data_IF_347371035466
#
_entry.id   IF_347371035466
#
_cell.length_a   1.000
_cell.length_b   1.000
_cell.length_c   1.000
_cell.angle_alpha   90.00
_cell.angle_beta   90.00
_cell.angle_gamma   90.00
#
_symmetry.space_group_name_H-M   'P 1'
#
loop_
_entity.id
_entity.type
_entity.pdbx_description
1 polymer ?
#
# COMPACT_ATOMS: atom_id res chain seq x y z
N UNK A 1 -5.30 11.57 0.01
CA UNK A 1 -4.08 10.56 0.41
C UNK A 1 -2.66 10.05 -0.48
N UNK A 2 -1.64 9.88 -0.26
CA UNK A 2 -0.94 9.76 -1.35
C UNK A 2 -0.05 8.08 -0.86
N UNK A 3 -0.40 7.29 -1.90
CA UNK A 3 0.33 5.42 -1.51
C UNK A 3 1.57 5.68 -2.80
N UNK A 4 2.65 5.32 -1.45
CA UNK A 4 3.91 4.98 -2.77
C UNK A 4 4.20 3.70 -2.19
N UNK A 5 4.62 2.73 -3.54
CA UNK A 5 5.06 1.55 -3.53
C UNK A 5 6.27 1.32 -4.00
N UNK A 6 7.29 0.50 -3.23
CA UNK A 6 7.97 0.05 -3.13
C UNK A 6 8.70 -1.87 -3.45
N UNK A 7 9.22 -1.67 -4.42
CA UNK A 7 9.93 -3.46 -4.52
C UNK A 7 8.95 -4.09 -5.36
N UNK A 8 8.85 -5.34 -4.64
CA UNK A 8 7.69 -6.36 -5.24
C UNK A 8 6.26 -5.42 -5.10
N UNK A 9 5.92 -4.46 -4.25
CA UNK A 9 4.70 -3.74 -4.13
C UNK A 9 4.14 -2.97 -5.35
N UNK A 10 5.55 -2.03 -5.96
CA UNK A 10 5.50 -1.59 -6.86
C UNK A 10 5.55 -1.98 -8.50
N UNK A 11 5.79 -3.18 -8.48
CA UNK A 11 5.76 -4.02 -9.50
C UNK A 11 4.32 -4.66 -9.85
N UNK A 12 3.66 -5.11 -8.39
CA UNK A 12 2.41 -5.62 -8.59
C UNK A 12 1.71 -4.43 -8.43
N UNK A 13 1.69 -3.29 -8.13
CA UNK A 13 1.04 -2.33 -8.66
C UNK A 13 0.84 -1.32 -9.63
N UNK A 14 1.91 -1.84 -10.46
CA UNK A 14 2.22 -1.32 -11.70
C UNK A 14 2.05 0.10 -11.97
N UNK A 15 2.50 0.75 -11.07
CA UNK A 15 2.51 2.23 -10.55
C UNK A 15 3.77 2.68 -9.14
N UNK A 16 4.38 3.82 -9.06
CA UNK A 16 5.23 4.07 -8.13
C UNK A 16 4.06 4.32 -6.88
N UNK A 17 2.65 5.46 -7.53
CA UNK A 17 2.74 6.21 -6.58
C UNK A 17 1.02 5.92 -7.25
N UNK A 18 -0.24 6.15 -6.31
CA UNK A 18 -1.22 6.22 -6.61
C UNK A 18 -1.99 7.11 -5.56
N UNK A 19 -2.87 7.86 -5.71
CA UNK A 19 -3.91 8.96 -5.21
C UNK A 19 -5.37 8.59 -4.45
N UNK A 20 -5.42 8.20 -3.72
CA UNK A 20 -6.76 7.57 -2.97
C UNK A 20 -7.37 8.22 -2.41
N UNK A 21 -8.71 8.95 -2.48
CA UNK A 21 -10.17 10.18 -1.78
C UNK A 21 -10.93 8.82 -0.77
N UNK A 22 -10.35 9.20 0.30
CA UNK A 22 -11.33 8.74 1.29
C UNK A 22 -12.40 9.59 2.03
N UNK A 23 -12.89 9.41 2.86
CA UNK A 23 -13.77 9.92 3.33
C UNK A 23 -13.25 9.99 5.44
N UNK A 24 -13.13 11.73 5.20
CA UNK A 24 -12.90 11.73 6.61
C UNK A 24 -13.12 10.66 8.07
N UNK A 25 -12.07 9.81 8.56
CA UNK A 25 -12.21 9.55 9.43
C UNK A 25 -11.93 7.51 9.17
N UNK A 26 -11.11 7.89 7.61
CA UNK A 26 -10.95 6.65 7.09
C UNK A 26 -9.69 6.24 7.75
N UNK A 27 -9.57 4.55 7.70
CA UNK A 27 -8.07 4.26 8.62
C UNK A 27 -7.22 3.82 7.31
N UNK A 28 -6.09 3.29 7.62
CA UNK A 28 -5.17 2.31 7.42
C UNK A 28 -6.06 0.87 6.63
N UNK A 29 -6.68 0.45 7.18
CA UNK A 29 -7.25 -0.53 6.94
C UNK A 29 -8.02 0.06 5.51
N UNK A 30 -9.24 0.77 5.69
CA UNK A 30 -9.41 1.54 4.55
C UNK A 30 -9.28 1.66 3.02
N UNK A 31 -7.85 2.49 3.45
CA UNK A 31 -7.26 2.45 2.27
C UNK A 31 -6.48 0.96 1.76
N UNK A 32 -6.31 0.21 2.61
CA UNK A 32 -5.16 -0.75 1.92
C UNK A 32 -6.67 -1.49 1.39
N UNK A 33 -8.18 -1.80 1.87
CA UNK A 33 -9.13 -2.19 1.13
C UNK A 33 -9.04 -1.81 -0.30
N UNK A 34 -9.18 0.14 -0.27
CA UNK A 34 -9.48 0.75 -1.62
C UNK A 34 -8.47 0.19 -2.26
N UNK A 35 -7.15 0.35 -1.99
CA UNK A 35 -6.12 -0.07 -2.82
C UNK A 35 -6.30 -1.78 -3.71
N UNK A 36 -6.54 -2.60 -2.74
CA UNK A 36 -6.93 -4.19 -3.07
C UNK A 36 -8.14 -3.91 -4.42
N UNK A 37 -8.96 -2.76 -4.17
CA UNK A 37 -10.05 -3.31 -4.94
C UNK A 37 -9.89 -2.18 -6.36
N UNK A 38 -8.92 -1.57 -6.74
CA UNK A 38 -8.52 -1.42 -7.60
C UNK A 38 -8.49 -2.59 -8.81
N UNK A 39 -8.69 -2.36 -9.81
CA UNK A 39 -9.01 -3.33 -10.99
C UNK A 39 -7.08 -3.23 -11.85
N UNK A 40 -6.51 -4.42 -11.47
CA UNK A 40 -5.04 -4.18 -12.17
C UNK A 40 -4.78 -5.42 -13.57
N UNK A 41 -3.80 -5.07 -14.16
CA UNK A 41 -3.18 -6.46 -14.99
C UNK A 41 -2.64 -7.38 -14.46
N UNK A 42 -2.31 -8.14 -14.47
CA UNK A 42 -1.39 -9.52 -13.74
C UNK A 42 -0.26 -8.80 -13.89
N UNK A 43 0.34 -9.22 -12.55
CA UNK A 43 1.79 -8.72 -12.35
C UNK A 43 2.90 -9.31 -13.20
N UNK A 44 3.80 -8.42 -12.99
CA UNK A 44 5.14 -9.61 -13.72
C UNK A 44 5.67 -10.82 -13.63
N UNK A 45 5.28 -12.13 -14.71
CA UNK A 45 5.72 -13.47 -13.76
C UNK A 45 7.00 -13.11 -12.82
N UNK A 46 6.52 -14.06 -11.98
CA UNK A 46 7.45 -14.34 -10.52
C UNK A 46 6.99 -12.98 -9.62
N UNK A 47 6.05 -12.23 -9.53
CA UNK A 47 5.76 -11.10 -8.90
C UNK A 47 4.18 -11.97 -8.37
N UNK A 48 4.17 -12.30 -6.80
CA UNK A 48 3.09 -12.42 -6.26
C UNK A 48 2.35 -11.48 -6.29
N UNK A 49 0.97 -11.86 -6.97
CA UNK A 49 0.01 -10.13 -6.46
C UNK A 49 -0.44 -9.23 -5.35
N UNK A 50 -0.89 -7.73 -5.30
CA UNK A 50 -0.65 -7.06 -4.49
C UNK A 50 -1.27 -6.90 -3.34
N UNK A 51 -2.26 -7.86 -3.17
CA UNK A 51 -2.87 -8.20 -1.99
C UNK A 51 -1.90 -9.60 -0.97
N UNK A 52 -1.03 -9.98 -1.87
CA UNK A 52 -0.78 -10.93 -0.81
C UNK A 52 0.93 -10.38 -0.64
N UNK A 53 1.12 -9.62 -1.52
CA UNK A 53 2.75 -8.60 -0.70
C UNK A 53 2.19 -7.82 0.73
N UNK A 54 1.02 -7.34 0.29
CA UNK A 54 0.22 -5.98 1.08
C UNK A 54 0.25 -6.94 2.92
N UNK A 55 -0.22 -8.42 2.69
CA UNK A 55 -0.30 -8.81 3.54
C UNK A 55 1.14 -9.32 4.79
N UNK A 56 2.30 -8.76 3.77
CA UNK A 56 3.42 -8.92 4.31
C UNK A 56 4.38 -7.50 4.53
N UNK A 57 3.53 -6.97 4.35
CA UNK A 57 4.41 -5.60 4.10
C UNK A 57 4.82 -4.56 5.54
N UNK A 58 5.47 -3.81 5.74
CA UNK A 58 5.12 -3.13 6.68
C UNK A 58 4.67 -1.78 5.68
N UNK A 59 4.18 -0.57 6.77
CA UNK A 59 3.71 0.57 6.44
C UNK A 59 4.41 1.56 6.88
N UNK A 60 4.56 2.63 6.66
CA UNK A 60 5.21 4.20 7.26
C UNK A 60 3.96 4.87 6.57
N UNK A 61 3.43 5.39 7.83
CA UNK A 61 2.49 7.19 7.76
C UNK A 61 3.30 7.91 7.98
N UNK A 62 3.41 8.99 6.70
CA UNK A 62 4.36 9.86 7.11
C UNK A 62 5.60 9.92 7.47
N UNK A 63 6.35 8.71 6.53
CA UNK A 63 7.74 8.45 7.16
C UNK A 63 7.92 7.62 8.64
N UNK A 64 6.66 7.65 9.43
CA UNK A 64 6.60 6.77 10.60
C UNK A 64 6.20 5.41 10.80
N UNK A 65 6.72 4.67 10.88
CA UNK A 65 5.78 2.86 11.24
C UNK A 65 4.49 2.82 11.55
N UNK A 66 4.03 2.11 10.99
CA UNK A 66 2.00 2.36 11.59
C UNK A 66 1.88 0.74 11.49
N UNK A 67 1.98 0.27 12.72
CA UNK A 67 1.52 -1.02 13.04
C UNK A 67 0.02 -0.87 13.41
N UNK A 68 -1.04 -0.37 13.96
CA UNK A 68 -2.56 -0.14 13.98
C UNK A 68 -2.96 0.19 12.71
N UNK A 69 -3.47 -0.83 11.71
CA UNK A 69 -4.25 -0.75 10.89
C UNK A 69 -5.76 0.27 11.30
N UNK A 70 -6.13 0.35 12.42
CA UNK A 70 -7.40 1.56 12.69
C UNK A 70 -6.55 2.80 12.52
N UNK A 71 -5.48 3.25 12.72
CA UNK A 71 -4.98 4.14 12.48
C UNK A 71 -5.72 4.84 11.49
N UNK A 72 -5.97 6.57 12.06
CA UNK A 72 -6.81 7.34 11.12
C UNK A 72 -6.02 8.48 10.10
N UNK A 73 -6.14 8.14 8.99
CA UNK A 73 -5.86 9.02 8.22
C UNK A 73 -6.42 10.35 7.67
N UNK A 74 -4.96 11.33 7.43
CA UNK A 74 -5.43 12.64 7.14
C UNK A 74 -5.36 12.47 5.48
N UNK A 75 -6.22 13.49 4.59
CA UNK A 75 -6.47 13.73 3.38
C UNK A 75 -4.90 13.63 2.84
N UNK A 76 -3.88 14.42 3.70
CA UNK A 76 -2.71 14.85 2.68
C UNK A 76 -2.14 13.65 3.24
N UNK A 77 -2.03 12.73 4.33
CA UNK A 77 -0.89 11.74 4.61
C UNK A 77 -0.82 10.95 3.57
N UNK A 78 0.92 10.53 3.38
CA UNK A 78 1.22 9.36 3.10
C UNK A 78 1.46 8.29 3.45
N UNK A 79 1.59 6.99 2.90
CA UNK A 79 1.15 6.21 3.21
C UNK A 79 2.21 5.14 2.09
N UNK A 80 3.37 4.65 2.91
CA UNK A 80 4.80 4.05 2.02
C UNK A 80 4.33 2.49 2.40
N UNK A 81 4.39 2.07 1.16
CA UNK A 81 4.28 0.26 1.16
C UNK A 81 5.37 -0.39 1.04
N UNK A 82 6.46 -1.09 2.20
CA UNK A 82 7.64 -1.84 2.11
C UNK A 82 7.27 -2.86 2.03
N UNK A 83 7.61 -4.14 1.10
CA UNK A 83 7.20 -5.30 1.46
C UNK A 83 8.43 -5.86 2.15
N UNK A 84 8.65 -7.01 2.73
CA UNK A 84 9.50 -7.64 2.91
C UNK A 84 10.56 -7.76 2.11
N UNK A 85 11.81 -6.86 2.50
CA UNK A 85 12.97 -7.46 1.68
C UNK A 85 13.56 -8.84 1.03
N UNK A 86 13.44 -9.10 -0.23
CA UNK A 86 14.00 -10.52 -1.01
C UNK A 86 15.25 -10.25 -0.68
N UNK A 87 16.25 -9.79 0.76
CA UNK A 87 17.08 -10.48 0.68
C UNK A 87 17.89 -11.49 1.14
N UNK A 88 18.13 -12.24 -0.01
CA UNK A 88 19.04 -13.59 0.05
C UNK A 88 20.20 -13.49 -0.23
#
# INVERSE_FOLDING_TARGET
MLVRYFAAARAAAGSEEEIFQLPEGATVADLLAAVTAVERSAPPAGTPPLPRILARSSFLLNEVAVRDRATVLAPDDVVDVLPPFAGG
#
